data_IF_984671140546
#
_entry.id   IF_984671140546
#
_cell.length_a   1.000
_cell.length_b   1.000
_cell.length_c   1.000
_cell.angle_alpha   90.00
_cell.angle_beta   90.00
_cell.angle_gamma   90.00
#
_symmetry.space_group_name_H-M   'P 1'
#
loop_
_entity.id
_entity.type
_entity.pdbx_description
1 polymer ?
#
# COMPACT_ATOMS: atom_id res chain seq x y z
N UNK A 1 -22.67 -7.09 18.60
CA UNK A 1 -23.13 -5.68 17.82
C UNK A 1 -22.11 -4.17 17.76
N UNK A 2 -22.55 -4.06 19.34
CA UNK A 2 -21.30 -3.05 19.39
C UNK A 2 -20.15 -2.69 19.23
N UNK A 3 -19.18 -3.86 19.76
CA UNK A 3 -18.11 -4.23 19.47
C UNK A 3 -17.33 -4.18 17.92
N UNK A 4 -18.15 -4.96 17.33
CA UNK A 4 -17.83 -4.58 15.73
C UNK A 4 -18.21 -3.20 15.10
N UNK A 5 -18.87 -2.61 15.82
CA UNK A 5 -18.53 -0.93 15.27
C UNK A 5 -17.67 -0.22 15.59
N UNK A 6 -17.77 -0.25 16.93
CA UNK A 6 -15.95 0.84 17.32
C UNK A 6 -14.77 0.16 16.78
N UNK A 7 -14.94 -0.75 16.40
CA UNK A 7 -13.45 -1.29 15.51
C UNK A 7 -13.43 -0.99 13.90
N UNK A 8 -14.63 -1.05 13.90
CA UNK A 8 -14.86 -0.38 12.00
C UNK A 8 -14.77 1.00 11.94
N UNK A 9 -15.23 2.12 13.04
CA UNK A 9 -14.76 3.47 12.95
C UNK A 9 -13.54 3.73 13.05
N UNK A 10 -12.67 2.90 13.91
CA UNK A 10 -11.38 3.22 14.28
C UNK A 10 -10.77 3.13 12.76
N UNK A 11 -10.56 1.64 12.35
CA UNK A 11 -10.50 1.55 10.78
C UNK A 11 -10.45 2.60 10.21
N UNK A 12 -11.89 2.79 9.69
CA UNK A 12 -12.44 4.48 8.97
C UNK A 12 -11.05 4.91 9.00
N UNK A 13 -11.21 6.21 10.20
CA UNK A 13 -10.35 7.44 10.83
C UNK A 13 -9.13 6.78 10.11
N UNK A 14 -8.51 5.93 10.78
CA UNK A 14 -6.92 5.56 10.24
C UNK A 14 -7.11 5.63 8.99
N UNK A 15 -7.55 4.53 8.21
CA UNK A 15 -7.53 4.56 6.85
C UNK A 15 -7.50 6.04 5.97
N UNK A 16 -7.84 7.00 6.68
CA UNK A 16 -8.36 8.32 6.35
C UNK A 16 -6.90 9.30 6.51
N UNK A 17 -6.65 8.98 7.63
CA UNK A 17 -5.20 9.74 7.81
C UNK A 17 -4.24 8.86 6.97
N UNK A 18 -3.49 7.78 6.41
CA UNK A 18 -3.23 6.88 6.11
C UNK A 18 -3.06 7.47 4.32
N UNK A 19 -4.32 7.57 3.72
CA UNK A 19 -4.29 8.15 2.20
C UNK A 19 -4.28 9.66 2.42
N UNK A 20 -4.45 10.51 3.48
CA UNK A 20 -4.04 11.66 3.07
C UNK A 20 -2.56 11.63 3.39
N UNK A 21 -1.40 11.24 4.38
CA UNK A 21 -0.24 11.18 4.22
C UNK A 21 0.13 10.90 3.06
N UNK A 22 -0.18 9.96 2.32
CA UNK A 22 -0.06 9.56 0.82
C UNK A 22 0.05 10.64 -0.40
N UNK A 23 -0.95 11.61 0.00
CA UNK A 23 -1.27 12.12 -0.81
C UNK A 23 -0.34 13.85 -0.61
N UNK A 24 -1.19 13.68 1.02
CA UNK A 24 0.03 15.19 1.14
C UNK A 24 1.65 14.89 1.14
N UNK A 25 2.45 14.20 1.23
CA UNK A 25 3.70 13.55 1.35
C UNK A 25 4.16 13.73 -0.25
N UNK A 26 3.04 13.24 -1.11
CA UNK A 26 4.26 13.53 -3.12
C UNK A 26 3.74 14.94 -3.15
N UNK A 27 2.37 15.27 -2.82
CA UNK A 27 2.09 16.90 -3.21
C UNK A 27 2.89 17.93 -2.49
N UNK A 28 3.78 17.93 -1.51
CA UNK A 28 4.48 18.73 -0.71
C UNK A 28 5.72 18.74 -1.21
N UNK A 29 5.55 17.56 -1.33
CA UNK A 29 7.64 17.71 -2.24
C UNK A 29 7.40 18.01 -3.70
N UNK A 30 6.38 17.56 -4.26
CA UNK A 30 6.56 18.02 -6.00
C UNK A 30 5.33 18.95 -6.64
N UNK A 31 4.52 19.52 -5.64
CA UNK A 31 3.72 20.82 -5.74
C UNK A 31 3.82 22.31 -5.02
N UNK A 32 4.21 21.50 -3.70
CA UNK A 32 4.43 22.94 -2.92
C UNK A 32 6.25 23.69 -2.79
N UNK A 33 6.97 22.76 -2.82
CA UNK A 33 8.22 22.28 -2.55
C UNK A 33 9.11 22.87 -4.08
N UNK A 34 8.60 22.23 -5.20
CA UNK A 34 8.58 22.35 -6.64
C UNK A 34 10.33 21.47 -6.54
N UNK A 35 10.34 20.24 -6.25
CA UNK A 35 11.55 19.22 -6.30
C UNK A 35 11.42 18.67 -7.23
N UNK A 36 12.72 18.30 -7.65
CA UNK A 36 13.57 17.31 -9.07
C UNK A 36 13.25 15.90 -8.55
N UNK A 37 12.57 15.29 -9.41
CA UNK A 37 12.14 13.43 -9.65
C UNK A 37 13.18 12.91 -8.54
N UNK A 38 14.27 13.29 -9.27
CA UNK A 38 15.25 12.17 -8.06
C UNK A 38 15.47 12.58 -6.77
N UNK A 39 15.50 13.46 -6.38
CA UNK A 39 14.94 14.15 -5.22
C UNK A 39 13.96 13.58 -4.36
N UNK A 40 12.81 13.58 -4.84
CA UNK A 40 11.48 13.39 -4.45
C UNK A 40 11.63 11.50 -4.50
N UNK A 41 12.31 10.91 -5.32
CA UNK A 41 12.37 9.28 -5.06
C UNK A 41 13.22 8.65 -4.16
N UNK A 42 14.56 9.98 -3.73
CA UNK A 42 15.01 9.68 -2.77
C UNK A 42 14.54 9.78 -1.33
N UNK A 43 14.03 10.79 -1.05
CA UNK A 43 12.98 10.89 0.17
C UNK A 43 12.32 10.32 0.16
N UNK A 44 11.32 9.65 -0.63
CA UNK A 44 10.24 8.82 -0.60
C UNK A 44 11.20 7.17 -0.06
N UNK A 45 11.99 7.21 -0.74
CA UNK A 45 13.21 5.71 -0.23
C UNK A 45 13.51 6.24 1.61
N UNK A 46 14.07 7.33 1.37
CA UNK A 46 14.65 7.53 3.11
C UNK A 46 13.48 7.05 4.07
N UNK A 47 11.86 7.66 3.71
CA UNK A 47 10.84 7.77 4.74
C UNK A 47 10.44 5.95 4.60
N UNK A 48 10.98 5.37 2.96
CA UNK A 48 10.01 3.76 3.21
C UNK A 48 10.81 2.95 3.80
N UNK A 49 12.03 2.97 3.59
CA UNK A 49 12.83 1.97 3.87
C UNK A 49 13.11 2.21 5.35
N UNK A 50 12.84 2.88 6.61
CA UNK A 50 13.24 2.45 8.29
C UNK A 50 11.75 1.97 8.17
N UNK A 51 10.54 2.12 7.53
CA UNK A 51 9.22 1.70 8.07
C UNK A 51 8.93 0.12 7.72
N UNK A 52 9.99 -0.01 6.55
CA UNK A 52 9.85 -1.77 6.58
C UNK A 52 10.96 -2.76 7.59
N UNK A 53 11.57 -1.95 8.16
CA UNK A 53 12.30 -2.47 9.43
C UNK A 53 11.62 -2.52 10.35
N UNK A 54 10.94 -1.55 10.86
CA UNK A 54 10.09 -1.02 11.65
C UNK A 54 8.65 -1.81 12.04
N UNK A 55 8.18 -2.10 10.56
CA UNK A 55 7.36 -3.20 10.77
C UNK A 55 7.57 -4.42 11.07
N UNK A 56 8.67 -5.34 11.13
CA UNK A 56 8.91 -6.39 11.60
C UNK A 56 9.17 -6.59 12.87
N UNK A 57 9.24 -5.11 13.52
CA UNK A 57 9.59 -4.95 14.66
C UNK A 57 7.92 -4.75 15.71
N UNK A 58 7.09 -3.94 14.80
CA UNK A 58 6.13 -3.74 15.11
C UNK A 58 5.07 -5.34 14.85
N UNK A 59 5.01 -6.09 14.19
CA UNK A 59 4.63 -7.68 14.23
C UNK A 59 5.15 -8.26 15.36
N UNK A 60 6.06 -7.94 15.81
CA UNK A 60 6.65 -8.73 16.80
C UNK A 60 6.22 -7.86 18.39
N UNK A 61 5.80 -7.04 18.49
CA UNK A 61 5.36 -5.98 19.76
C UNK A 61 4.05 -6.50 19.64
N UNK A 62 2.79 -6.25 18.32
CA UNK A 62 1.46 -6.42 18.27
C UNK A 62 0.98 -8.16 19.04
N UNK A 63 2.30 -8.55 18.53
CA UNK A 63 2.22 -10.50 19.41
C UNK A 63 2.21 -10.49 20.29
N UNK A 64 3.47 -9.61 21.14
CA UNK A 64 3.65 -9.96 22.59
C UNK A 64 2.69 -9.01 23.52
N UNK A 65 2.47 -7.98 22.95
CA UNK A 65 1.41 -6.76 23.71
C UNK A 65 0.10 -6.59 23.93
N UNK A 66 -0.87 -6.34 24.23
CA UNK A 66 -2.23 -5.62 23.84
C UNK A 66 -2.22 -5.02 22.59
N UNK A 67 -2.56 -5.62 21.79
CA UNK A 67 -2.64 -4.71 20.37
C UNK A 67 -3.39 -3.16 20.16
N UNK A 68 -4.74 -3.48 21.61
CA UNK A 68 -5.33 -2.27 21.84
C UNK A 68 -4.39 -1.52 22.00
N UNK A 69 -3.91 -1.23 23.21
CA UNK A 69 -2.76 -0.55 24.27
C UNK A 69 -1.65 0.20 23.25
N UNK A 70 -1.17 -0.93 22.17
CA UNK A 70 0.02 -0.69 21.47
C UNK A 70 -1.11 0.92 20.79
N UNK A 71 -1.94 0.66 19.74
CA UNK A 71 -2.89 1.30 18.88
C UNK A 71 -3.23 2.43 19.38
N UNK A 72 -3.86 2.57 20.79
CA UNK A 72 -3.67 3.80 21.25
C UNK A 72 -2.89 4.80 21.45
N UNK A 73 -1.64 4.58 22.06
CA UNK A 73 -1.02 5.25 22.42
C UNK A 73 -0.23 6.02 21.37
N UNK A 74 0.27 5.02 20.05
CA UNK A 74 0.45 5.62 18.44
C UNK A 74 -0.77 6.39 18.19
N UNK A 75 -2.19 6.27 18.59
CA UNK A 75 -3.06 7.42 17.84
C UNK A 75 -3.03 8.30 18.54
N UNK A 76 -2.95 8.40 19.93
CA UNK A 76 -2.60 9.86 20.72
C UNK A 76 -1.54 10.47 20.34
N UNK A 77 -0.50 9.51 20.29
CA UNK A 77 1.04 10.54 19.92
C UNK A 77 1.06 10.86 18.70
N UNK A 78 0.50 10.25 17.97
CA UNK A 78 0.77 10.80 16.15
C UNK A 78 0.02 11.91 15.68
N UNK A 79 -1.04 13.05 16.39
CA UNK A 79 -1.16 14.63 16.17
C UNK A 79 -0.09 15.43 15.84
N UNK A 80 0.90 15.20 17.14
CA UNK A 80 2.34 15.48 17.05
C UNK A 80 3.09 15.81 15.84
N UNK A 81 2.70 14.82 14.88
CA UNK A 81 3.58 14.87 13.21
C UNK A 81 3.15 15.84 12.99
N UNK A 82 1.41 15.84 12.46
CA UNK A 82 1.45 16.90 11.57
C UNK A 82 1.33 18.49 12.28
N UNK A 83 1.09 18.53 13.64
CA UNK A 83 1.21 19.69 14.06
C UNK A 83 2.42 20.21 13.89
N UNK A 84 3.43 19.35 14.30
CA UNK A 84 5.25 19.82 14.07
C UNK A 84 5.29 20.27 13.03
N UNK A 85 4.40 19.63 11.57
CA UNK A 85 4.86 19.94 10.58
C UNK A 85 3.81 21.29 9.94
N UNK A 86 2.74 21.65 10.71
CA UNK A 86 1.79 22.84 10.65
C UNK A 86 2.72 24.07 11.23
N UNK A 87 3.51 23.93 12.61
CA UNK A 87 4.11 24.30 13.13
C UNK A 87 5.24 25.34 12.44
N UNK A 88 6.05 24.46 11.53
CA UNK A 88 7.16 24.73 10.34
C UNK A 88 6.73 25.26 9.48
N UNK A 89 5.30 25.15 8.88
CA UNK A 89 4.56 25.73 7.93
C UNK A 89 4.74 27.42 8.67
N UNK A 90 3.75 27.48 9.80
CA UNK A 90 3.79 28.73 10.72
C UNK A 90 5.11 29.79 10.66
N UNK A 91 5.98 28.68 10.82
CA UNK A 91 7.52 29.90 10.86
C UNK A 91 7.77 30.07 9.51
N UNK A 92 6.98 29.77 7.93
CA UNK A 92 8.13 29.36 7.12
C UNK A 92 9.62 28.66 6.86
N UNK A 93 9.52 27.61 7.70
CA UNK A 93 10.39 26.84 8.22
C UNK A 93 9.88 25.33 7.19
N UNK A 94 9.07 25.32 6.46
CA UNK A 94 8.60 23.94 5.83
C UNK A 94 9.28 23.97 4.71
N UNK A 95 10.18 22.71 4.60
CA UNK A 95 11.48 22.48 3.79
C UNK A 95 11.37 21.52 4.04
N UNK A 96 12.46 20.51 3.25
CA UNK A 96 13.10 18.67 2.83
C UNK A 96 12.93 17.99 4.05
N UNK A 97 13.66 18.91 5.15
CA UNK A 97 14.05 18.54 5.96
C UNK A 97 13.08 18.27 6.92
N UNK A 98 12.11 19.37 6.84
CA UNK A 98 11.28 18.74 7.95
C UNK A 98 10.30 17.97 7.53
N UNK A 99 9.52 18.27 6.38
CA UNK A 99 8.65 16.83 5.76
C UNK A 99 9.49 15.88 5.70
N UNK A 100 10.26 15.17 5.34
CA UNK A 100 11.29 14.23 5.76
C UNK A 100 11.03 13.35 6.97
N UNK A 101 11.53 14.65 7.65
CA UNK A 101 10.90 14.16 9.73
C UNK A 101 9.50 13.57 10.16
N UNK A 102 9.09 14.83 9.65
CA UNK A 102 7.31 14.36 9.47
C UNK A 102 6.85 12.90 8.85
N UNK A 103 7.64 12.68 7.35
CA UNK A 103 6.99 11.68 6.77
C UNK A 103 8.19 10.35 7.19
N UNK A 104 9.03 10.34 7.66
CA UNK A 104 9.47 9.56 8.81
C UNK A 104 8.67 9.06 9.91
N UNK A 105 8.06 10.21 11.05
CA UNK A 105 7.32 9.90 11.93
C UNK A 105 6.29 8.92 11.79
N UNK A 106 5.85 9.28 10.54
CA UNK A 106 4.41 8.77 9.99
C UNK A 106 4.79 7.43 9.24
N UNK A 107 6.00 7.23 9.10
CA UNK A 107 6.09 5.92 8.70
C UNK A 107 6.40 5.60 9.52
N UNK A 108 6.84 5.36 10.81
CA UNK A 108 6.85 4.89 12.25
C UNK A 108 5.68 4.85 12.85
N UNK A 109 4.65 5.54 12.67
CA UNK A 109 2.93 5.41 13.34
C UNK A 109 2.27 4.30 11.97
N UNK A 110 3.01 4.27 10.61
CA UNK A 110 2.23 3.25 9.98
C UNK A 110 2.36 1.57 9.97
N UNK A 111 4.06 1.74 10.42
CA UNK A 111 4.60 0.43 10.76
C UNK A 111 4.51 -0.13 11.85
N UNK A 112 3.93 0.34 12.90
CA UNK A 112 3.17 -0.05 14.31
C UNK A 112 1.75 -0.78 13.77
N UNK A 113 1.03 0.48 13.39
CA UNK A 113 -0.33 0.36 13.20
C UNK A 113 -1.05 -0.85 12.58
N UNK A 114 -0.36 -1.06 11.39
CA UNK A 114 -0.69 -2.36 10.38
C UNK A 114 -1.02 -3.43 10.72
N UNK A 115 0.07 -4.49 11.78
CA UNK A 115 0.29 -5.27 12.19
C UNK A 115 -1.04 -5.41 13.47
N UNK A 116 -1.11 -3.94 14.26
CA UNK A 116 -2.25 -4.17 15.27
C UNK A 116 -3.34 -4.01 14.54
N UNK A 117 -3.87 -3.45 13.96
CA UNK A 117 -5.12 -3.66 13.15
C UNK A 117 -5.37 -4.88 12.80
N UNK A 118 -4.79 -5.71 12.33
CA UNK A 118 -4.77 -6.97 11.32
C UNK A 118 -5.14 -7.98 12.72
N UNK A 119 -4.11 -7.82 13.72
CA UNK A 119 -4.47 -8.33 15.02
C UNK A 119 -5.80 -8.53 15.84
N UNK A 120 -6.47 -7.02 15.80
CA UNK A 120 -7.61 -6.71 16.39
C UNK A 120 -8.59 -7.24 14.98
N UNK A 121 -8.10 -7.21 13.98
CA UNK A 121 -9.18 -7.54 12.74
C UNK A 121 -9.47 -9.00 13.08
N UNK A 122 -8.46 -9.99 12.98
CA UNK A 122 -8.84 -11.44 13.29
C UNK A 122 -9.75 -11.75 14.15
N UNK A 123 -9.55 -11.26 16.12
CA UNK A 123 -10.45 -11.58 17.26
C UNK A 123 -11.41 -10.94 16.90
N UNK A 124 -11.96 -9.78 16.49
CA UNK A 124 -13.56 -9.30 16.31
C UNK A 124 -14.42 -9.83 15.25
N UNK A 125 -13.52 -10.61 14.35
CA UNK A 125 -14.35 -11.68 13.31
C UNK A 125 -14.62 -13.00 13.65
N UNK A 126 -14.20 -13.45 14.40
CA UNK A 126 -14.52 -14.85 14.85
C UNK A 126 -14.49 -15.98 13.99
N UNK A 127 -15.80 -16.54 13.86
CA UNK A 127 -15.99 -17.48 12.89
C UNK A 127 -16.24 -17.39 11.86
N UNK A 128 -16.36 -15.68 11.65
CA UNK A 128 -16.66 -14.88 10.30
C UNK A 128 -15.81 -14.09 9.86
N UNK A 129 -14.11 -14.96 9.65
CA UNK A 129 -13.08 -14.09 9.71
C UNK A 129 -13.28 -13.49 7.96
N UNK A 130 -13.47 -14.21 7.02
CA UNK A 130 -13.62 -14.08 5.79
C UNK A 130 -14.23 -13.16 5.36
N UNK A 131 -15.76 -12.83 5.82
CA UNK A 131 -16.42 -11.90 5.95
C UNK A 131 -15.96 -10.31 6.81
N UNK A 132 -15.76 -10.82 7.94
CA UNK A 132 -14.79 -9.30 8.23
C UNK A 132 -13.97 -8.75 7.38
N UNK A 133 -13.43 -9.40 7.08
CA UNK A 133 -11.76 -8.95 6.32
C UNK A 133 -12.64 -8.87 5.02
N UNK A 134 -13.64 -8.88 4.14
CA UNK A 134 -13.75 -8.42 3.20
C UNK A 134 -14.64 -7.18 3.52
N UNK A 135 -15.47 -7.03 4.47
CA UNK A 135 -16.18 -5.72 5.03
C UNK A 135 -15.33 -4.53 5.20
N UNK A 136 -13.86 -5.21 6.01
CA UNK A 136 -13.36 -4.23 6.32
C UNK A 136 -12.14 -3.83 5.25
N UNK A 137 -12.08 -4.27 4.00
CA UNK A 137 -11.57 -3.69 2.51
C UNK A 137 -12.24 -3.13 2.16
N UNK A 138 -13.73 -3.15 2.23
CA UNK A 138 -14.60 -2.24 1.38
C UNK A 138 -14.43 -1.00 1.70
N UNK A 139 -15.06 -1.22 3.37
CA UNK A 139 -14.71 0.11 4.04
C UNK A 139 -12.90 0.77 3.67
N UNK A 140 -11.95 0.03 3.93
CA UNK A 140 -10.79 0.56 3.81
C UNK A 140 -10.47 1.91 2.34
N UNK A 141 -11.17 1.01 1.26
CA UNK A 141 -11.30 2.09 0.01
C UNK A 141 -11.99 2.92 0.26
N UNK A 142 -13.10 2.69 0.81
CA UNK A 142 -14.26 4.14 0.69
C UNK A 142 -13.67 5.08 1.65
N UNK A 143 -12.99 4.48 2.90
CA UNK A 143 -12.22 5.71 3.64
C UNK A 143 -10.78 6.70 2.94
N UNK A 144 -10.56 5.67 2.22
CA UNK A 144 -9.14 5.93 1.02
C UNK A 144 -9.77 7.27 0.60
N UNK A 145 -10.73 6.80 -0.20
CA UNK A 145 -11.72 8.27 -1.34
C UNK A 145 -11.80 9.36 -0.50
N UNK A 146 -12.39 9.41 0.41
CA UNK A 146 -12.33 10.55 1.67
C UNK A 146 -11.11 10.87 2.05
N UNK A 147 -10.34 10.02 2.32
CA UNK A 147 -9.22 10.54 3.18
C UNK A 147 -8.19 11.51 1.33
N UNK A 148 -8.21 10.71 0.54
CA UNK A 148 -7.70 11.48 -0.68
C UNK A 148 -8.20 13.09 -1.20
N UNK A 149 -9.63 12.79 -1.24
CA UNK A 149 -10.84 14.31 -1.27
C UNK A 149 -9.86 15.06 -0.23
N UNK A 150 -9.73 15.15 0.95
CA UNK A 150 -9.53 15.88 1.81
C UNK A 150 -7.72 16.25 1.75
N UNK A 151 -7.16 15.62 1.66
CA UNK A 151 -5.73 16.32 0.88
C UNK A 151 -5.55 16.69 0.17
N UNK A 152 -6.51 16.30 -1.10
CA UNK A 152 -6.58 17.21 -2.97
C UNK A 152 -7.03 18.93 -2.24
N UNK A 153 -7.70 18.87 -0.97
CA UNK A 153 -8.01 20.31 -1.01
C UNK A 153 -6.64 21.35 -0.57
N UNK A 154 -5.62 20.82 -0.45
CA UNK A 154 -4.51 21.87 -0.12
C UNK A 154 -3.93 22.75 -1.04
N UNK A 155 -4.49 22.88 -1.95
CA UNK A 155 -4.12 24.27 -3.11
C UNK A 155 -5.25 25.21 -2.83
N UNK A 156 -6.31 25.05 -2.19
CA UNK A 156 -7.50 26.00 -2.07
C UNK A 156 -7.66 26.29 -0.93
N UNK A 157 -7.54 24.87 0.39
CA UNK A 157 -7.63 25.35 2.24
C UNK A 157 -6.04 26.12 2.47
N UNK A 158 -5.00 26.03 1.75
CA UNK A 158 -3.10 25.61 2.12
C UNK A 158 -3.04 24.69 2.73
N UNK A 159 -1.71 24.78 3.04
CA UNK A 159 -1.01 23.31 3.98
C UNK A 159 -1.85 23.21 5.47
N UNK A 160 -1.66 24.02 6.01
CA UNK A 160 -2.37 24.29 7.81
C UNK A 160 -3.62 23.71 7.86
N UNK A 161 -5.25 24.13 6.99
CA UNK A 161 -6.06 22.98 7.46
C UNK A 161 -6.09 21.89 7.15
N UNK A 162 -5.44 21.55 6.09
CA UNK A 162 -5.21 20.29 5.53
C UNK A 162 -4.60 19.12 6.80
N UNK A 163 -3.50 20.02 7.30
CA UNK A 163 -2.58 18.92 8.67
C UNK A 163 -3.05 18.84 9.61
N UNK A 164 -4.06 20.56 10.20
CA UNK A 164 -5.10 19.94 11.09
C UNK A 164 -6.26 18.83 11.13
N UNK A 165 -7.07 18.89 9.45
CA UNK A 165 -7.95 18.14 9.50
C UNK A 165 -7.26 16.16 9.27
N UNK A 166 -5.94 16.45 9.49
CA UNK A 166 -4.95 15.03 9.27
C UNK A 166 -4.61 14.77 10.93
N UNK A 167 -4.13 15.54 11.74
CA UNK A 167 -4.36 15.41 13.13
C UNK A 167 -5.60 15.06 13.73
N UNK A 168 -6.41 15.63 13.29
CA UNK A 168 -8.17 15.62 13.96
C UNK A 168 -8.50 14.27 13.80
N UNK A 169 -8.38 13.56 12.46
CA UNK A 169 -8.37 12.46 12.07
C UNK A 169 -7.80 11.39 13.02
N UNK A 170 -6.33 11.18 13.17
CA UNK A 170 -5.45 10.70 14.09
C UNK A 170 -6.18 10.77 15.63
N UNK A 171 -6.30 11.80 16.21
CA UNK A 171 -6.74 11.88 17.54
C UNK A 171 -7.77 10.95 17.43
N UNK A 172 -8.71 10.92 17.07
CA UNK A 172 -10.06 10.63 16.80
C UNK A 172 -10.02 8.91 16.70
N UNK A 173 -9.56 8.80 15.67
CA UNK A 173 -8.88 7.44 15.81
C UNK A 173 -8.32 6.82 17.05
N UNK A 174 -7.62 7.08 17.80
CA UNK A 174 -6.97 7.35 19.10
C UNK A 174 -7.97 7.08 20.33
N UNK A 175 -8.94 8.11 20.38
CA UNK A 175 -10.13 8.43 21.06
C UNK A 175 -10.53 7.07 21.09
N UNK A 176 -11.45 6.64 19.39
CA UNK A 176 -12.34 5.68 19.29
C UNK A 176 -11.84 4.53 19.71
N UNK A 177 -10.14 4.09 19.92
CA UNK A 177 -9.62 3.07 20.23
C UNK A 177 -9.54 2.76 21.55
N UNK A 178 -9.98 4.29 22.62
CA UNK A 178 -10.38 3.35 23.41
C UNK A 178 -11.29 2.99 24.41
N UNK A 179 -12.72 3.11 23.53
CA UNK A 179 -14.01 2.27 23.46
C UNK A 179 -13.97 1.12 22.98
N UNK A 180 -12.82 0.66 22.44
CA UNK A 180 -12.50 -0.94 22.53
C UNK A 180 -12.14 -1.48 23.72
N UNK A 181 -13.00 -2.82 23.77
CA UNK A 181 -12.53 -3.43 25.56
C UNK A 181 -10.76 -4.01 24.85
N UNK A 182 -10.13 -4.07 26.55
CA UNK A 182 -8.98 -4.33 26.70
C UNK A 182 -9.06 -5.77 25.77
N UNK A 183 -7.95 -6.26 24.96
CA UNK A 183 -7.66 -7.82 24.53
C UNK A 183 -6.86 -8.16 25.61
N UNK A 184 -6.69 -9.74 26.15
CA UNK A 184 -5.66 -10.37 26.94
C UNK A 184 -4.81 -10.97 25.52
N UNK A 185 -3.46 -10.42 26.16
CA UNK A 185 -2.47 -11.41 25.09
C UNK A 185 -2.55 -13.09 25.13
N UNK A 186 -3.03 -13.61 24.41
CA UNK A 186 -3.18 -15.07 24.19
C UNK A 186 -2.03 -15.41 24.44
N UNK A 187 -1.82 -16.36 25.68
CA UNK A 187 -0.59 -17.18 26.28
C UNK A 187 -0.29 -17.84 24.58
N UNK A 188 0.50 -17.47 23.63
CA UNK A 188 1.57 -17.85 22.76
C UNK A 188 2.34 -19.01 23.19
N UNK A 189 1.40 -20.27 23.28
CA UNK A 189 2.51 -21.79 23.68
C UNK A 189 3.69 -21.84 23.28
N UNK A 190 4.16 -21.03 22.00
CA UNK A 190 5.79 -21.13 21.56
C UNK A 190 6.89 -20.41 21.89
N UNK A 191 7.80 -20.61 22.15
CA UNK A 191 8.85 -19.67 22.06
C UNK A 191 9.03 -18.97 20.92
N UNK A 192 8.74 -17.26 21.32
CA UNK A 192 8.37 -16.51 20.34
C UNK A 192 9.83 -16.67 19.24
N UNK A 193 10.03 -17.44 18.22
CA UNK A 193 10.99 -17.19 17.13
C UNK A 193 11.45 -15.67 17.19
N UNK A 194 12.75 -15.53 17.17
CA UNK A 194 13.09 -13.91 16.47
C UNK A 194 12.18 -13.47 15.43
N UNK A 195 11.70 -12.52 14.99
CA UNK A 195 11.45 -12.06 13.82
C UNK A 195 12.41 -12.06 12.53
N UNK A 196 12.93 -11.76 12.73
CA UNK A 196 14.25 -12.39 11.88
C UNK A 196 14.56 -13.58 11.16
N UNK A 197 14.65 -14.57 12.50
CA UNK A 197 14.14 -16.19 12.11
C UNK A 197 12.73 -16.83 11.55
N UNK A 198 11.96 -16.05 12.01
CA UNK A 198 10.33 -16.27 11.03
C UNK A 198 10.48 -15.98 9.58
N UNK A 199 11.69 -14.47 9.26
CA UNK A 199 11.83 -14.28 7.97
C UNK A 199 12.32 -15.35 6.96
N UNK A 200 13.79 -15.55 7.85
CA UNK A 200 14.61 -16.76 7.51
C UNK A 200 14.06 -18.09 6.56
N UNK A 201 13.05 -18.79 7.88
CA UNK A 201 12.37 -19.63 7.47
C UNK A 201 11.57 -19.28 6.38
N UNK A 202 10.69 -18.30 6.40
CA UNK A 202 9.60 -18.41 5.04
C UNK A 202 10.55 -18.04 3.59
N UNK A 203 11.42 -17.31 3.76
CA UNK A 203 12.60 -17.04 2.47
C UNK A 203 13.07 -18.90 2.24
N UNK A 204 13.64 -19.45 3.07
CA UNK A 204 13.70 -21.08 3.06
C UNK A 204 12.71 -21.62 2.50
N UNK A 205 11.45 -21.63 3.07
CA UNK A 205 10.13 -22.10 2.66
C UNK A 205 10.12 -22.18 1.27
N UNK A 206 10.38 -20.90 0.77
CA UNK A 206 9.88 -19.68 -0.37
C UNK A 206 11.04 -20.58 -1.51
N UNK A 207 12.11 -20.59 -1.69
CA UNK A 207 13.00 -21.29 -2.36
C UNK A 207 13.19 -22.73 -2.28
N UNK A 208 12.36 -23.40 -1.32
CA UNK A 208 11.53 -25.12 -1.61
C UNK A 208 10.73 -25.12 -2.63
N UNK A 209 9.83 -23.90 -3.18
CA UNK A 209 8.76 -24.05 -3.52
C UNK A 209 8.74 -23.50 -5.03
N UNK A 210 9.12 -23.81 -6.13
CA UNK A 210 9.06 -23.25 -7.25
C UNK A 210 8.20 -22.35 -7.13
N UNK A 211 6.58 -22.77 -7.35
CA UNK A 211 5.31 -22.05 -7.79
C UNK A 211 5.31 -20.69 -7.04
N UNK A 212 6.26 -21.22 -5.15
CA UNK A 212 6.29 -19.87 -4.62
C UNK A 212 7.26 -18.89 -5.18
N UNK A 213 8.49 -19.31 -4.89
CA UNK A 213 9.18 -18.32 -5.73
C UNK A 213 9.30 -17.36 -6.60
N UNK A 214 8.14 -18.13 -7.51
CA UNK A 214 8.36 -17.64 -9.54
C UNK A 214 7.18 -16.65 -9.19
N UNK A 215 6.04 -17.25 -8.14
CA UNK A 215 5.27 -16.04 -8.09
C UNK A 215 5.38 -14.77 -7.17
N UNK A 216 6.11 -14.88 -5.95
CA UNK A 216 7.26 -14.14 -5.29
C UNK A 216 7.75 -12.87 -6.09
N UNK A 217 8.77 -13.66 -6.85
CA UNK A 217 9.51 -13.02 -7.71
C UNK A 217 9.00 -12.13 -8.88
N UNK A 218 7.89 -12.43 -9.28
CA UNK A 218 7.06 -11.94 -10.90
C UNK A 218 6.28 -10.78 -9.72
N UNK A 219 5.90 -11.15 -8.69
CA UNK A 219 5.04 -10.00 -7.70
C UNK A 219 5.94 -8.41 -7.99
N UNK A 220 7.12 -9.32 -6.85
CA UNK A 220 7.99 -8.00 -6.34
C UNK A 220 8.60 -7.19 -7.38
N UNK A 221 9.08 -8.17 -8.13
CA UNK A 221 9.97 -7.10 -9.24
C UNK A 221 8.78 -6.21 -10.17
N UNK A 222 7.57 -7.26 -10.71
CA UNK A 222 6.21 -6.30 -11.19
C UNK A 222 5.82 -4.88 -10.01
N UNK A 223 6.00 -5.17 -8.97
CA UNK A 223 5.74 -4.16 -8.04
C UNK A 223 7.28 -3.01 -7.52
N UNK A 224 7.91 -3.40 -7.72
CA UNK A 224 8.80 -1.94 -7.82
C UNK A 224 8.44 -0.88 -8.91
N UNK A 225 8.28 -1.65 -10.73
CA UNK A 225 7.95 -0.39 -11.32
C UNK A 225 6.70 -0.15 -10.94
N UNK A 226 5.65 -0.79 -10.64
CA UNK A 226 3.97 -0.86 -10.82
C UNK A 226 3.84 0.63 -9.91
N UNK A 227 4.16 0.06 -8.15
CA UNK A 227 4.06 1.10 -7.06
C UNK A 227 4.87 1.86 -7.24
N UNK A 228 6.14 2.24 -7.90
CA UNK A 228 6.89 3.60 -7.90
C UNK A 228 6.13 4.31 -8.71
N UNK A 229 5.54 3.27 -10.05
CA UNK A 229 5.08 4.24 -10.95
C UNK A 229 3.78 5.57 -10.69
N UNK A 230 3.03 4.62 -9.18
CA UNK A 230 1.76 4.51 -9.07
C UNK A 230 2.23 6.35 -7.90
N UNK A 231 3.53 5.86 -6.93
CA UNK A 231 4.14 6.72 -5.73
C UNK A 231 4.74 8.06 -6.44
N UNK A 232 5.74 7.84 -7.08
CA UNK A 232 6.26 8.33 -8.27
C UNK A 232 6.02 9.10 -9.04
N UNK A 233 5.52 8.71 -10.30
CA UNK A 233 5.42 8.88 -11.75
C UNK A 233 4.50 9.52 -11.80
N UNK A 234 3.03 8.75 -11.43
CA UNK A 234 1.96 9.45 -11.92
C UNK A 234 1.63 11.05 -10.84
N UNK A 235 2.03 11.18 -9.66
CA UNK A 235 2.24 12.65 -9.17
C UNK A 235 2.70 13.87 -10.26
N UNK A 236 3.78 13.33 -10.79
CA UNK A 236 4.22 14.23 -11.67
C UNK A 236 3.76 14.09 -13.01
N UNK A 237 3.02 13.33 -13.67
CA UNK A 237 2.92 13.36 -14.89
C UNK A 237 1.36 14.02 -14.42
N UNK A 238 0.40 13.77 -13.49
CA UNK A 238 -0.82 14.79 -13.11
C UNK A 238 0.29 16.20 -13.19
N UNK A 239 1.36 16.95 -12.37
CA UNK A 239 2.13 17.98 -12.41
C UNK A 239 2.89 18.74 -13.68
N UNK A 240 3.73 17.85 -14.10
CA UNK A 240 4.32 18.34 -15.13
C UNK A 240 3.37 18.07 -16.74
N UNK A 241 2.77 17.08 -16.85
CA UNK A 241 2.10 17.05 -18.03
C UNK A 241 1.09 17.55 -18.43
N UNK A 242 0.04 17.26 -17.05
CA UNK A 242 -1.43 17.89 -17.23
C UNK A 242 -1.61 19.28 -16.37
N UNK A 243 -0.61 19.72 -16.05
CA UNK A 243 -0.82 20.65 -15.26
C UNK A 243 -1.70 21.11 -14.29
N UNK A 244 -1.73 19.72 -13.99
CA UNK A 244 -2.72 19.37 -12.25
C UNK A 244 -2.69 19.88 -11.41
N UNK A 245 -3.69 20.11 -10.60
CA UNK A 245 -3.09 20.49 -8.99
C UNK A 245 -3.49 19.19 -8.12
N UNK A 246 -3.33 19.44 -6.97
CA UNK A 246 -3.60 18.31 -5.67
C UNK A 246 -5.24 17.61 -5.58
N UNK A 247 -5.99 18.31 -6.12
CA UNK A 247 -7.31 17.52 -6.24
C UNK A 247 -7.43 16.79 -7.34
N UNK A 248 -6.78 16.80 -8.80
CA UNK A 248 -6.27 16.57 -9.73
C UNK A 248 -5.72 15.14 -9.63
N UNK A 249 -4.83 14.88 -8.76
CA UNK A 249 -4.38 14.11 -8.15
C UNK A 249 -5.05 13.20 -7.88
N UNK A 250 -5.71 13.39 -6.64
CA UNK A 250 -6.57 13.23 -5.40
C UNK A 250 -7.60 12.37 -6.02
N UNK A 251 -8.70 12.83 -6.76
CA UNK A 251 -9.59 12.75 -7.66
C UNK A 251 -9.61 11.07 -8.97
N UNK A 252 -7.86 11.12 -9.46
CA UNK A 252 -7.25 10.11 -10.30
C UNK A 252 -7.27 8.94 -9.36
N UNK A 253 -6.15 9.59 -8.18
CA UNK A 253 -5.67 8.73 -7.08
C UNK A 253 -7.49 7.74 -6.79
N UNK A 254 -8.22 8.38 -6.19
CA UNK A 254 -9.61 7.87 -5.93
C UNK A 254 -10.19 7.10 -6.86
N UNK A 255 -10.53 7.26 -8.15
CA UNK A 255 -10.94 6.50 -9.32
C UNK A 255 -9.83 5.26 -9.28
N UNK A 256 -8.72 5.02 -9.28
CA UNK A 256 -7.67 4.09 -9.17
C UNK A 256 -8.29 2.91 -8.21
N UNK A 257 -8.12 3.55 -6.83
CA UNK A 257 -8.53 2.80 -5.82
C UNK A 257 -10.06 2.36 -6.23
N UNK A 258 -10.62 2.67 -6.38
CA UNK A 258 -12.46 2.45 -6.93
C UNK A 258 -12.12 1.41 -7.82
N UNK A 259 -11.65 1.53 -8.87
CA UNK A 259 -11.51 0.27 -9.45
C UNK A 259 -10.54 -1.02 -9.08
N UNK A 260 -9.66 -0.98 -8.08
CA UNK A 260 -9.18 -2.10 -7.75
C UNK A 260 -10.42 -2.46 -7.05
N UNK A 261 -11.03 -1.42 -6.09
CA UNK A 261 -11.80 -2.28 -5.43
C UNK A 261 -13.33 -3.47 -6.19
N UNK A 262 -14.01 -2.48 -6.79
CA UNK A 262 -14.58 -3.69 -8.13
C UNK A 262 -13.91 -4.38 -8.06
N UNK A 263 -12.73 -4.26 -9.15
CA UNK A 263 -12.03 -5.98 -9.34
C UNK A 263 -12.32 -6.62 -8.45
N UNK A 264 -11.32 -6.52 -7.18
CA UNK A 264 -11.57 -7.52 -5.98
C UNK A 264 -13.66 -7.94 -6.03
N UNK A 265 -14.05 -7.03 -5.93
CA UNK A 265 -15.59 -7.36 -5.76
C UNK A 265 -16.05 -8.62 -6.50
N UNK A 266 -15.76 -8.29 -8.06
CA UNK A 266 -16.07 -8.72 -9.29
C UNK A 266 -15.09 -10.53 -9.29
N UNK A 267 -13.99 -10.46 -9.10
CA UNK A 267 -12.96 -11.33 -8.79
C UNK A 267 -13.66 -12.59 -8.10
N UNK A 268 -14.35 -11.94 -6.53
CA UNK A 268 -15.04 -12.81 -5.45
C UNK A 268 -15.87 -13.54 -6.38
N UNK A 269 -16.43 -13.26 -7.25
CA UNK A 269 -17.57 -13.88 -7.60
C UNK A 269 -17.15 -15.19 -8.95
N UNK A 270 -16.30 -14.61 -9.53
CA UNK A 270 -15.80 -15.80 -10.26
C UNK A 270 -14.66 -16.62 -9.32
N UNK A 271 -14.33 -16.67 -8.44
CA UNK A 271 -13.14 -17.27 -7.47
C UNK A 271 -14.63 -18.74 -6.94
N UNK A 272 -13.70 -20.13 -6.93
CA UNK A 272 -11.72 -20.29 -6.88
C UNK A 272 -11.96 -20.25 -8.49
N UNK A 273 -11.07 -19.65 -9.01
CA UNK A 273 -9.96 -19.62 -10.56
C UNK A 273 -9.44 -21.18 -10.71
N UNK A 274 -9.55 -22.22 -11.59
CA UNK A 274 -8.99 -23.20 -11.61
C UNK A 274 -7.24 -23.15 -12.30
N UNK A 275 -7.27 -21.51 -12.90
CA UNK A 275 -5.84 -21.49 -12.83
C UNK A 275 -5.47 -19.91 -13.06
N UNK A 276 -5.84 -19.75 -11.54
CA UNK A 276 -5.44 -18.14 -11.23
C UNK A 276 -3.97 -17.31 -11.63
N UNK A 277 -3.00 -18.91 -12.05
CA UNK A 277 -1.33 -18.23 -12.52
C UNK A 277 -1.70 -17.90 -14.09
N UNK A 278 -2.37 -18.64 -14.52
CA UNK A 278 -2.65 -17.72 -16.06
C UNK A 278 -3.42 -16.30 -16.04
N UNK A 279 -4.40 -16.18 -15.00
CA UNK A 279 -4.97 -15.26 -14.88
C UNK A 279 -3.94 -13.54 -14.75
N UNK A 280 -3.56 -14.32 -13.47
CA UNK A 280 -2.26 -13.65 -13.25
C UNK A 280 -0.92 -12.81 -13.97
N UNK A 281 -1.06 -13.78 -15.11
CA UNK A 281 0.25 -13.50 -15.75
C UNK A 281 -0.23 -12.38 -17.36
N UNK A 282 -1.08 -13.31 -17.73
CA UNK A 282 -2.34 -12.01 -18.63
C UNK A 282 -2.35 -10.99 -17.87
N UNK A 283 -2.62 -10.61 -16.62
CA UNK A 283 -2.85 -8.81 -16.26
C UNK A 283 -1.69 -8.28 -16.48
N UNK A 284 -0.03 -8.98 -16.53
CA UNK A 284 0.95 -8.14 -16.95
C UNK A 284 0.90 -7.95 -18.18
N UNK A 285 0.47 -8.76 -19.34
CA UNK A 285 0.22 -7.84 -20.86
C UNK A 285 -0.76 -6.44 -20.56
N UNK A 286 -1.98 -6.58 -20.09
CA UNK A 286 -2.94 -5.87 -19.89
C UNK A 286 -2.19 -4.77 -19.34
N UNK A 287 -1.20 -5.09 -18.25
CA UNK A 287 -0.70 -3.62 -17.99
C UNK A 287 -0.24 -2.57 -18.67
N UNK A 288 1.32 -3.59 -19.68
CA UNK A 288 1.40 -2.93 -21.34
C UNK A 288 0.42 -1.99 -22.06
N UNK A 289 -0.72 -2.52 -21.83
CA UNK A 289 -1.93 -1.34 -22.88
C UNK A 289 -2.26 -0.48 -21.80
N UNK A 290 -2.38 -0.55 -20.87
CA UNK A 290 -2.83 0.88 -19.96
C UNK A 290 -1.36 1.68 -19.60
N UNK A 291 -0.31 1.52 -19.40
CA UNK A 291 0.90 2.18 -19.35
C UNK A 291 0.92 2.72 -20.72
N UNK A 292 0.60 2.14 -21.97
CA UNK A 292 1.04 2.65 -23.43
C UNK A 292 0.11 3.92 -23.62
N UNK A 293 -1.13 3.46 -22.88
CA UNK A 293 -2.11 4.46 -22.84
C UNK A 293 -1.81 5.80 -22.15
N UNK A 294 -1.21 5.01 -21.11
CA UNK A 294 -0.88 6.85 -20.53
C UNK A 294 0.13 7.95 -21.16
N UNK A 295 1.35 6.94 -21.80
CA UNK A 295 2.45 7.17 -22.01
C UNK A 295 2.69 8.43 -23.57
N UNK A 296 1.18 7.71 -24.18
CA UNK A 296 0.86 8.42 -25.30
C UNK A 296 0.47 10.12 -25.52
N UNK A 297 0.57 10.45 -23.54
CA UNK A 297 -0.39 11.68 -23.54
C UNK A 297 -1.69 12.00 -23.67
N UNK A 298 -2.36 11.14 -23.50
CA UNK A 298 -3.96 10.78 -23.84
C UNK A 298 -4.23 12.31 -23.59
N UNK A 299 -6.29 12.08 -23.95
CA UNK A 299 -6.97 13.10 -23.27
C UNK A 299 -7.49 13.01 -22.25
N UNK A 300 -7.98 13.80 -21.28
CA UNK A 300 -8.10 13.84 -20.12
C UNK A 300 -9.29 12.28 -19.76
N UNK A 301 -10.62 12.57 -20.73
CA UNK A 301 -10.84 10.90 -20.65
C UNK A 301 -9.94 9.66 -20.83
N UNK A 302 -9.38 9.81 -21.38
CA UNK A 302 -8.67 8.48 -21.63
C UNK A 302 -7.86 8.50 -20.71
N UNK A 303 -7.13 9.09 -19.84
CA UNK A 303 -6.12 9.38 -19.09
C UNK A 303 -7.35 8.33 -17.64
N UNK A 304 -8.84 9.29 -17.66
CA UNK A 304 -9.68 8.39 -16.45
C UNK A 304 -9.86 6.86 -17.20
N UNK A 305 -10.14 6.44 -18.02
CA UNK A 305 -10.08 4.96 -18.67
C UNK A 305 -8.41 3.96 -18.49
N UNK A 306 -8.02 4.74 -18.75
CA UNK A 306 -6.61 4.42 -18.46
C UNK A 306 -5.85 4.11 -16.94
N UNK A 307 -6.71 5.36 -16.11
CA UNK A 307 -6.29 5.29 -14.60
C UNK A 307 -7.32 3.63 -13.95
N UNK A 308 -8.64 3.77 -14.32
CA UNK A 308 -9.70 2.93 -14.09
C UNK A 308 -9.34 1.25 -14.19
N UNK A 309 -8.28 1.22 -15.49
CA UNK A 309 -7.94 0.03 -16.03
C UNK A 309 -6.01 -0.54 -15.19
N UNK A 310 -5.58 0.81 -15.04
CA UNK A 310 -4.57 0.46 -14.09
C UNK A 310 -5.36 -0.04 -12.81
N UNK A 311 -6.35 0.53 -12.19
CA UNK A 311 -6.47 0.28 -10.71
C UNK A 311 -7.18 -1.36 -10.94
N UNK A 312 -8.09 -1.43 -11.45
CA UNK A 312 -9.15 -3.38 -12.21
C UNK A 312 -7.35 -4.28 -12.03
N UNK A 313 -6.46 -3.99 -12.78
CA UNK A 313 -5.44 -4.38 -13.26
C UNK A 313 -4.51 -4.37 -11.45
N UNK A 314 -4.63 -3.94 -10.49
CA UNK A 314 -3.92 -3.47 -9.77
C UNK A 314 -4.56 -4.89 -8.67
N UNK A 315 -6.08 -4.57 -8.82
CA UNK A 315 -6.83 -4.93 -7.60
C UNK A 315 -6.99 -6.78 -7.79
N UNK A 316 -6.88 -7.34 -9.40
CA UNK A 316 -6.33 -8.59 -9.71
C UNK A 316 -5.12 -8.87 -9.15
N UNK A 317 -4.33 -8.47 -9.95
CA UNK A 317 -2.85 -9.17 -9.68
C UNK A 317 -2.66 -9.30 -8.77
N UNK A 318 -2.74 -8.24 -7.56
CA UNK A 318 -2.70 -8.46 -6.08
C UNK A 318 -3.09 -9.65 -5.50
N UNK A 319 -4.67 -9.33 -5.69
CA UNK A 319 -5.54 -10.95 -4.56
C UNK A 319 -4.85 -12.49 -5.63
N UNK A 320 -4.56 -12.31 -6.82
CA UNK A 320 -4.07 -13.41 -7.55
C UNK A 320 -2.97 -14.28 -6.87
N UNK A 321 -1.31 -12.80 -6.90
CA UNK A 321 -0.29 -13.16 -6.40
C UNK A 321 -0.58 -13.84 -5.21
N UNK A 322 -0.93 -13.45 -4.07
CA UNK A 322 -1.59 -13.69 -2.96
C UNK A 322 -2.24 -14.96 -2.69
N UNK A 323 -3.13 -15.25 -3.39
CA UNK A 323 -3.83 -16.56 -3.32
C UNK A 323 -2.66 -17.51 -3.61
N UNK A 324 -2.39 -17.60 -4.77
CA UNK A 324 -1.18 -18.74 -5.15
C UNK A 324 -0.21 -18.89 -3.93
N UNK A 325 0.46 -17.63 -3.51
CA UNK A 325 1.37 -18.24 -2.67
C UNK A 325 0.74 -18.30 -1.35
N UNK A 326 -0.42 -18.38 -0.89
CA UNK A 326 -0.99 -18.72 -0.07
C UNK A 326 -1.67 -20.19 0.16
N UNK A 327 -1.96 -21.07 -0.99
CA UNK A 327 -2.26 -22.11 -1.39
C UNK A 327 -1.04 -23.12 -1.63
N UNK A 328 -0.33 -22.15 -2.02
CA UNK A 328 0.88 -22.99 -2.43
C UNK A 328 1.75 -23.48 -1.36
N UNK A 329 1.41 -22.43 -0.15
CA UNK A 329 2.08 -22.71 1.06
C UNK A 329 1.83 -23.64 2.29
N UNK A 330 3.03 -24.56 2.11
CA UNK A 330 2.17 -25.19 3.80
C UNK A 330 2.05 -25.24 4.99
N UNK A 331 1.06 -25.61 5.38
CA UNK A 331 0.28 -24.84 6.89
C UNK A 331 1.10 -24.73 7.68
N UNK A 332 2.00 -24.87 7.98
CA UNK A 332 3.19 -25.02 9.14
C UNK A 332 4.19 -23.65 8.76
N UNK A 333 3.99 -22.91 7.39
CA UNK A 333 5.03 -21.69 6.93
C UNK A 333 4.33 -21.02 6.36
N UNK A 334 2.83 -21.21 5.96
CA UNK A 334 1.89 -20.41 5.28
C UNK A 334 2.24 -19.39 5.62
N UNK A 335 2.20 -18.30 7.45
CA UNK A 335 2.59 -17.18 7.64
C UNK A 335 3.84 -16.84 7.53
N UNK A 336 4.79 -17.49 7.28
CA UNK A 336 6.28 -17.03 7.24
C UNK A 336 6.24 -16.62 6.01
N UNK A 337 5.88 -17.39 4.97
CA UNK A 337 5.62 -17.05 3.24
C UNK A 337 4.95 -15.80 2.99
N UNK A 338 3.91 -15.63 3.41
CA UNK A 338 2.91 -14.23 3.20
C UNK A 338 3.62 -12.84 4.29
N UNK A 339 4.56 -13.23 5.24
CA UNK A 339 5.20 -12.30 5.81
C UNK A 339 6.26 -11.52 4.47
N UNK A 340 7.09 -12.70 3.94
CA UNK A 340 7.87 -12.22 2.77
C UNK A 340 7.64 -11.52 1.83
N UNK A 341 6.11 -11.98 1.48
CA UNK A 341 5.40 -11.50 0.62
C UNK A 341 4.98 -10.10 0.82
N UNK A 342 4.52 -9.62 2.24
CA UNK A 342 3.84 -8.64 2.38
C UNK A 342 5.63 -7.53 2.54
N UNK A 343 6.78 -8.06 3.33
CA UNK A 343 7.81 -7.26 3.19
C UNK A 343 8.08 -7.11 1.67
N UNK A 344 8.10 -7.50 0.14
CA UNK A 344 8.14 -7.62 -0.92
C UNK A 344 7.55 -6.73 -1.35
N UNK A 345 6.40 -6.50 -1.40
CA UNK A 345 5.30 -5.89 -1.98
C UNK A 345 5.29 -3.86 -1.13
N UNK A 346 5.77 -3.93 0.62
CA UNK A 346 6.45 -2.74 0.91
C UNK A 346 7.95 -2.15 0.57
N UNK A 347 8.80 -3.55 0.36
CA UNK A 347 9.95 -2.48 -0.12
C UNK A 347 9.95 -2.20 -1.44
N UNK A 348 8.74 -2.64 -2.18
CA UNK A 348 9.27 -2.61 -4.36
C UNK A 348 9.40 -0.96 -4.06
N UNK A 349 8.22 -0.03 -3.16
CA UNK A 349 7.88 0.82 -3.46
C UNK A 349 8.55 2.05 -3.15
N UNK A 350 9.97 2.46 -2.17
CA UNK A 350 11.21 2.69 -2.01
C UNK A 350 11.99 2.29 -3.42
N UNK A 351 12.02 1.64 -3.35
CA UNK A 351 13.50 0.88 -4.40
C UNK A 351 12.47 1.46 -6.17
N UNK A 352 11.52 1.25 -6.59
CA UNK A 352 10.55 2.40 -7.09
C UNK A 352 10.50 3.26 -7.58
N UNK A 353 10.56 4.02 -6.16
CA UNK A 353 10.87 5.32 -6.13
C UNK A 353 12.11 5.86 -6.79
N UNK A 354 13.46 5.54 -6.15
CA UNK A 354 14.81 6.05 -6.57
C UNK A 354 14.52 5.92 -7.93
N UNK A 355 14.58 4.44 -8.37
CA UNK A 355 14.69 4.31 -9.68
C UNK A 355 13.68 5.17 -10.89
N UNK A 356 12.83 5.56 -10.64
CA UNK A 356 11.40 6.28 -11.29
C UNK A 356 12.23 7.71 -11.08
N UNK A 357 11.94 8.10 -10.09
CA UNK A 357 12.64 9.23 -9.99
C UNK A 357 13.72 9.68 -10.92
N UNK A 358 14.88 9.16 -10.71
CA UNK A 358 15.97 8.89 -11.54
C UNK A 358 15.67 9.46 -13.01
N UNK A 359 14.90 8.40 -13.72
CA UNK A 359 14.40 8.09 -14.89
C UNK A 359 13.37 9.47 -15.67
N UNK A 360 12.62 9.37 -14.82
CA UNK A 360 11.92 11.28 -14.95
C UNK A 360 12.81 12.18 -14.90
N UNK A 361 13.65 12.61 -14.13
CA UNK A 361 14.30 13.57 -14.70
C UNK A 361 15.46 13.67 -15.73
N UNK A 362 15.99 12.15 -15.74
CA UNK A 362 16.56 12.40 -17.08
C UNK A 362 16.39 11.72 -18.27
N UNK A 363 15.19 11.12 -18.28
CA UNK A 363 14.57 10.93 -19.67
C UNK A 363 13.28 11.37 -19.75
N UNK A 364 12.46 12.01 -18.87
CA UNK A 364 11.26 12.76 -18.81
C UNK A 364 10.07 11.94 -18.26
N UNK A 365 9.40 12.75 -17.89
CA UNK A 365 8.38 12.09 -16.51
C UNK A 365 7.06 11.46 -17.46
N UNK A 366 6.93 11.15 -18.68
CA UNK A 366 6.36 9.88 -19.43
C UNK A 366 7.14 8.58 -19.90
N UNK A 367 8.34 8.80 -19.90
CA UNK A 367 9.03 7.86 -20.11
C UNK A 367 9.76 7.06 -19.05
N UNK A 368 9.13 7.14 -17.72
CA UNK A 368 9.47 6.53 -16.49
C UNK A 368 8.16 5.36 -16.97
N UNK A 369 7.20 5.39 -17.57
CA UNK A 369 6.64 3.82 -17.58
C UNK A 369 7.33 3.03 -18.83
N UNK A 370 7.98 3.73 -19.63
CA UNK A 370 8.69 2.47 -20.59
C UNK A 370 9.18 1.25 -19.46
N UNK A 371 9.66 1.22 -18.84
CA UNK A 371 10.72 0.22 -17.92
C UNK A 371 9.56 -0.50 -17.58
N UNK A 372 8.17 -0.20 -16.63
CA UNK A 372 7.34 -0.68 -16.13
C UNK A 372 6.27 -1.64 -17.36
N UNK A 373 6.30 -1.54 -18.59
CA UNK A 373 5.78 -1.56 -19.85
C UNK A 373 6.99 -3.47 -20.06
N UNK A 374 8.16 -2.67 -20.47
CA UNK A 374 9.27 -3.91 -20.71
C UNK A 374 9.02 -4.70 -20.01
N UNK A 375 9.47 -4.53 -18.28
CA UNK A 375 9.34 -5.59 -17.47
C UNK A 375 8.16 -6.41 -17.65
N UNK A 376 7.14 -5.94 -17.58
CA UNK A 376 6.11 -6.45 -17.20
C UNK A 376 5.87 -7.47 -18.54
N UNK A 377 5.91 -6.91 -20.08
CA UNK A 377 6.26 -8.27 -20.62
C UNK A 377 6.99 -9.67 -20.52
N UNK A 378 8.97 -8.87 -19.96
CA UNK A 378 9.71 -10.22 -19.67
C UNK A 378 8.96 -11.01 -18.45
N UNK A 379 8.12 -10.36 -17.48
CA UNK A 379 7.89 -11.31 -16.38
C UNK A 379 6.12 -11.98 -16.93
N UNK A 380 5.68 -11.49 -17.93
CA UNK A 380 4.75 -12.58 -18.65
C UNK A 380 5.69 -13.21 -19.48
N UNK A 381 6.48 -13.33 -20.25
CA UNK A 381 7.12 -14.46 -20.59
C UNK A 381 8.13 -15.34 -19.95
N UNK A 382 8.49 -15.11 -18.67
CA UNK A 382 9.14 -15.67 -17.92
C UNK A 382 8.17 -16.81 -17.37
N UNK A 383 7.02 -15.84 -16.93
CA UNK A 383 6.03 -16.74 -16.38
C UNK A 383 5.01 -17.59 -16.90
N UNK A 384 4.79 -17.23 -18.23
CA UNK A 384 4.84 -18.24 -19.48
C UNK A 384 5.33 -19.67 -19.72
N UNK A 385 6.70 -18.69 -19.81
CA UNK A 385 7.59 -20.18 -20.64
C UNK A 385 8.68 -20.97 -19.34
N UNK A 386 8.85 -20.55 -18.37
CA UNK A 386 9.98 -21.01 -17.78
C UNK A 386 9.34 -21.26 -16.42
N UNK A 387 8.39 -20.20 -15.60
CA UNK A 387 7.78 -20.82 -14.41
C UNK A 387 6.71 -21.91 -14.38
N UNK A 388 6.47 -22.11 -13.27
CA UNK A 388 5.49 -23.18 -13.11
C UNK A 388 3.97 -22.79 -12.55
N UNK A 389 3.83 -21.11 -12.56
CA UNK A 389 3.08 -20.42 -12.06
C UNK A 389 1.81 -20.53 -13.53
N UNK A 390 2.51 -20.74 -14.60
CA UNK A 390 1.09 -20.52 -15.81
C UNK A 390 0.63 -21.78 -15.61
N UNK A 391 0.74 -23.15 -15.19
CA UNK A 391 0.66 -24.04 -14.88
C UNK A 391 -0.69 -24.40 -13.80
N UNK A 392 -0.08 -23.68 -12.91
CA UNK A 392 -0.25 -24.11 -11.25
C UNK A 392 -2.17 -23.98 -11.69
N UNK A 393 -2.36 -25.61 -10.62
CA UNK A 393 -4.11 -25.04 -10.64
C UNK A 393 -4.71 -24.86 -9.27
N UNK A 394 -5.89 -24.13 -8.39
CA UNK A 394 -5.80 -24.06 -7.40
C UNK A 394 -6.15 -25.38 -7.12
N UNK A 395 -5.50 -25.52 -5.26
CA UNK A 395 -6.03 -26.77 -4.58
C UNK A 395 -7.65 -26.75 -4.02
N UNK A 396 -8.18 -25.49 -4.37
CA UNK A 396 -9.28 -25.18 -4.08
C UNK A 396 -10.35 -26.00 -5.15
N UNK A 397 -9.94 -26.42 -5.92
CA UNK A 397 -10.82 -26.49 -7.41
C UNK A 397 -10.55 -27.75 -7.86
N UNK A 398 -9.75 -28.68 -7.29
CA UNK A 398 -8.93 -29.64 -7.32
C UNK A 398 -9.56 -31.00 -6.87
#
# INVERSE_FOLDING_TARGET
>A
RYRSSAASDVYKRQGMALAMQQLLLSWILIGILDLPADQVGVIQALIGIPGIVLMLMGGASADQKDARRLLVQIYLIAPILPLFLLLMEQWQWLNVATVTLWGLGMSVVQSYSMPGQQAILNRVSGNSVQQGITVATAIGYVVQVIGLGLAGQIDRLGVSPVLIMQALTLLMAGIMMLRIAPMPVGRSTGAAASPIQGIAEGLRATYRSPVIFDALLINFVSSIFNAGSFVTAFPFIVKRVYDGDAWMLAWLMAVFFAAAAVSNVLLLRYMPLKFPGKVFLIMQLSRIVVLLLMWIEPEMWLLVVATIGWGLNMGVTTTLARTIVQESAEAQYRGRVLSVFSIGMVGSAPIGAIILGWIIETFGTLNALVPAMFVSLLLFLYGAYFSKVWAYRSAAVS
#
